data_IF_098084351461
#
_entry.id   IF_098084351461
#
_cell.length_a   1.000
_cell.length_b   1.000
_cell.length_c   1.000
_cell.angle_alpha   90.00
_cell.angle_beta   90.00
_cell.angle_gamma   90.00
#
_symmetry.space_group_name_H-M   'P 1'
#
loop_
_entity.id
_entity.type
_entity.pdbx_description
1 polymer ?
#
# COMPACT_ATOMS: atom_id res chain seq x y z
N UNK A 1 -15.39 1.89 7.50
CA UNK A 1 -15.88 3.05 7.34
C UNK A 1 -14.54 3.93 7.17
N UNK A 2 -14.11 5.24 6.48
CA UNK A 2 -13.10 5.59 5.92
C UNK A 2 -12.73 6.79 7.46
N UNK A 3 -11.52 6.79 7.85
CA UNK A 3 -11.01 7.86 9.03
C UNK A 3 -9.58 8.83 8.66
N UNK A 4 -9.84 9.81 9.50
CA UNK A 4 -8.09 10.45 9.25
C UNK A 4 -7.83 10.17 10.32
N UNK A 5 -6.49 9.70 10.57
CA UNK A 5 -5.73 9.59 11.71
C UNK A 5 -4.20 10.63 11.47
N UNK A 6 -4.02 10.93 12.73
CA UNK A 6 -2.50 11.67 13.06
C UNK A 6 -1.24 10.36 13.06
N UNK A 7 0.08 11.22 12.50
CA UNK A 7 1.00 10.78 12.69
C UNK A 7 1.00 9.26 14.01
N UNK A 8 0.73 9.48 14.71
CA UNK A 8 0.92 8.50 16.10
C UNK A 8 -0.65 7.17 16.37
N UNK A 9 -1.46 7.74 15.19
CA UNK A 9 -2.24 6.66 15.02
C UNK A 9 -3.66 6.77 15.52
N UNK A 10 -3.45 8.28 15.89
CA UNK A 10 -4.86 8.35 17.04
C UNK A 10 -5.83 9.19 15.77
N UNK A 11 -7.33 8.38 16.39
CA UNK A 11 -8.51 8.81 15.21
C UNK A 11 -8.70 10.40 15.45
N UNK A 12 -9.04 11.00 14.10
CA UNK A 12 -8.98 12.55 14.59
C UNK A 12 -10.73 12.59 13.59
N UNK A 13 -11.32 12.08 13.17
CA UNK A 13 -12.46 12.12 12.59
C UNK A 13 -12.37 11.51 11.55
N UNK A 14 -14.02 11.35 10.39
CA UNK A 14 -14.32 10.83 9.78
C UNK A 14 -13.54 11.46 8.00
N UNK A 15 -12.97 10.47 6.87
CA UNK A 15 -12.74 10.86 5.77
C UNK A 15 -13.90 11.80 5.31
N UNK A 16 -12.64 13.40 4.86
CA UNK A 16 -13.50 13.83 4.13
C UNK A 16 -13.42 14.00 2.34
N UNK A 17 -12.73 12.97 2.17
CA UNK A 17 -12.90 12.38 0.78
C UNK A 17 -11.80 13.36 -0.14
N UNK A 18 -12.25 14.45 0.02
CA UNK A 18 -11.11 15.51 -0.90
C UNK A 18 -9.66 15.44 -0.60
N UNK A 19 -8.84 14.65 -0.15
CA UNK A 19 -7.52 14.83 0.75
C UNK A 19 -6.50 13.93 -0.18
N UNK A 20 -5.52 14.84 -0.45
CA UNK A 20 -4.25 13.99 -1.21
C UNK A 20 -3.38 12.95 0.08
N UNK A 21 -3.86 12.35 0.72
CA UNK A 21 -3.05 12.00 2.05
C UNK A 21 -2.95 10.46 1.50
N UNK A 22 -2.38 9.78 2.03
CA UNK A 22 -1.56 8.28 2.25
C UNK A 22 -2.67 7.52 2.52
N UNK A 23 -3.23 6.63 1.89
CA UNK A 23 -4.27 5.85 2.17
C UNK A 23 -3.44 4.21 3.19
N UNK A 24 -4.04 3.84 4.11
CA UNK A 24 -3.86 2.41 4.54
C UNK A 24 -5.12 1.51 4.68
N UNK A 25 -5.17 0.83 4.29
CA UNK A 25 -5.92 -0.26 3.58
C UNK A 25 -5.89 -1.39 4.80
N UNK A 26 -7.09 -1.63 5.48
CA UNK A 26 -6.77 -2.99 6.24
C UNK A 26 -7.86 -3.95 6.04
N UNK A 27 -7.48 -5.53 5.80
CA UNK A 27 -8.82 -6.17 5.84
C UNK A 27 -9.58 -6.30 6.74
N UNK A 28 -9.97 -5.80 7.72
CA UNK A 28 -10.48 -5.91 8.93
C UNK A 28 -11.30 -5.03 8.73
N UNK A 29 -12.89 -5.12 9.12
CA UNK A 29 -13.59 -4.26 8.97
C UNK A 29 -14.17 -3.72 10.78
N UNK A 30 -12.93 -2.97 10.93
CA UNK A 30 -13.04 -2.44 12.98
C UNK A 30 -13.45 -1.28 12.38
N UNK A 31 -14.42 -0.71 13.91
CA UNK A 31 -14.72 0.35 14.47
C UNK A 31 -14.10 1.12 15.08
N UNK A 32 -13.58 2.16 14.80
CA UNK A 32 -12.48 3.25 15.33
C UNK A 32 -13.06 4.44 16.52
N UNK A 33 -13.01 4.63 17.63
CA UNK A 33 -13.74 5.54 18.45
C UNK A 33 -12.91 6.97 18.13
N UNK A 34 -13.09 7.87 18.07
CA UNK A 34 -12.44 9.11 17.82
C UNK A 34 -11.98 9.53 19.39
N UNK A 35 -10.43 10.17 19.00
CA UNK A 35 -9.38 10.52 20.44
C UNK A 35 -8.60 9.20 20.69
N UNK A 36 -9.04 7.57 20.09
CA UNK A 36 -8.23 6.91 20.35
C UNK A 36 -7.03 6.29 19.36
N UNK A 37 -5.91 6.02 20.01
CA UNK A 37 -5.25 5.15 18.78
C UNK A 37 -5.61 3.99 18.06
N UNK A 38 -5.84 3.78 16.87
CA UNK A 38 -5.87 2.59 16.17
C UNK A 38 -4.89 1.08 16.75
N UNK A 39 -5.71 -0.09 17.27
CA UNK A 39 -5.01 -0.89 18.63
C UNK A 39 -4.70 -1.93 17.01
N UNK A 40 -3.73 -2.03 16.46
CA UNK A 40 -2.95 -2.66 14.79
C UNK A 40 -1.98 -2.12 14.99
N UNK A 41 -1.08 -3.09 15.66
CA UNK A 41 0.41 -3.01 15.33
C UNK A 41 1.27 -2.64 13.82
N UNK A 42 0.53 -3.32 12.85
CA UNK A 42 0.60 -3.22 11.70
C UNK A 42 0.30 -2.18 10.90
N UNK A 43 -0.61 -1.32 11.39
CA UNK A 43 -0.98 -0.34 10.35
C UNK A 43 -0.29 0.99 11.58
N UNK A 44 0.09 0.97 12.92
CA UNK A 44 0.80 1.98 13.68
C UNK A 44 2.06 2.00 12.82
N UNK A 45 3.44 1.07 12.61
CA UNK A 45 4.44 0.47 11.98
C UNK A 45 4.00 1.69 10.51
N UNK A 46 3.34 1.07 9.44
CA UNK A 46 2.90 1.96 8.74
C UNK A 46 3.04 3.26 9.07
N UNK A 47 2.04 3.82 9.57
CA UNK A 47 1.78 5.00 10.04
C UNK A 47 3.19 5.69 10.49
N UNK A 48 3.81 5.11 11.67
CA UNK A 48 4.93 5.68 11.90
C UNK A 48 6.39 5.77 11.16
N UNK A 49 6.18 4.37 10.24
CA UNK A 49 7.75 4.08 9.77
C UNK A 49 7.65 4.58 7.98
N UNK A 50 6.80 4.26 7.32
CA UNK A 50 6.69 4.10 5.74
C UNK A 50 6.28 5.71 5.70
N UNK A 51 5.06 5.85 5.88
CA UNK A 51 4.61 7.31 5.65
C UNK A 51 5.39 9.02 5.92
N UNK A 52 6.07 8.82 6.91
CA UNK A 52 6.79 10.86 7.40
C UNK A 52 8.27 9.58 6.60
N UNK A 53 7.93 9.00 5.70
CA UNK A 53 9.53 8.70 5.18
C UNK A 53 10.19 10.11 3.74
N UNK A 54 10.77 10.88 4.65
CA UNK A 54 11.15 11.80 3.71
C UNK A 54 12.11 11.32 2.91
N UNK A 55 12.21 9.93 2.18
CA UNK A 55 13.31 9.65 1.26
C UNK A 55 12.54 9.37 0.18
N UNK A 56 11.69 10.29 -0.55
CA UNK A 56 11.32 10.55 -1.98
C UNK A 56 10.48 9.57 -2.53
N UNK A 57 10.16 8.58 -1.74
CA UNK A 57 9.10 7.63 -2.30
C UNK A 57 7.75 7.87 -1.79
N UNK A 58 6.72 7.98 -3.17
CA UNK A 58 5.95 8.36 -2.81
C UNK A 58 4.65 7.39 -2.99
N UNK A 59 4.69 7.23 -1.96
CA UNK A 59 3.21 6.17 -1.53
C UNK A 59 2.14 6.58 -1.97
N UNK A 60 0.67 5.92 -2.39
CA UNK A 60 -0.52 6.65 -2.87
C UNK A 60 -0.99 5.27 -1.80
N UNK A 61 -0.91 4.30 -1.30
CA UNK A 61 -1.61 3.19 -0.63
C UNK A 61 -0.88 2.25 -0.12
N UNK A 62 -1.21 1.82 1.22
CA UNK A 62 -0.75 0.81 1.75
C UNK A 62 -1.57 -0.36 1.93
N UNK A 63 -1.57 -1.62 2.15
CA UNK A 63 -2.83 -2.42 2.08
C UNK A 63 -1.45 -3.45 3.04
N UNK A 64 -2.59 -3.59 3.96
CA UNK A 64 -2.71 -4.48 5.41
C UNK A 64 -3.41 -5.58 5.34
N UNK A 65 -2.86 -7.01 5.08
CA UNK A 65 -3.71 -7.98 4.67
C UNK A 65 -3.82 -8.73 6.66
N UNK A 66 -4.82 -9.70 6.43
CA UNK A 66 -5.31 -10.50 7.64
C UNK A 66 -4.00 -10.78 8.40
N UNK A 67 -2.74 -11.27 7.72
CA UNK A 67 -2.02 -11.96 8.21
C UNK A 67 -0.79 -10.84 8.60
N UNK A 68 -0.83 -9.54 8.76
CA UNK A 68 -0.03 -8.89 8.78
C UNK A 68 0.80 -8.14 7.71
N UNK A 69 0.97 -9.07 6.47
CA UNK A 69 1.92 -8.41 5.58
C UNK A 69 1.59 -7.10 5.00
N UNK A 70 2.73 -6.17 4.93
CA UNK A 70 2.38 -4.63 3.99
C UNK A 70 2.83 -5.35 2.47
N UNK A 71 1.76 -4.33 1.89
CA UNK A 71 2.46 -4.36 0.10
C UNK A 71 1.46 -2.43 0.32
N UNK A 72 2.98 -2.16 -0.30
CA UNK A 72 3.09 -0.50 -0.82
C UNK A 72 2.75 -0.82 -2.15
N UNK A 73 1.51 0.23 -2.69
CA UNK A 73 1.08 0.63 -3.72
C UNK A 73 1.59 2.19 -4.28
N UNK A 74 2.67 2.51 -4.98
CA UNK A 74 3.40 3.09 -4.87
C UNK A 74 2.72 4.71 -5.97
N UNK A 75 2.72 5.98 -6.36
CA UNK A 75 2.00 7.02 -7.01
C UNK A 75 1.93 6.73 -8.49
N UNK A 76 3.38 5.91 -8.61
CA UNK A 76 4.07 5.44 -10.33
C UNK A 76 3.03 4.06 -11.11
N UNK A 77 2.31 3.57 -9.58
CA UNK A 77 1.61 2.00 -10.13
C UNK A 77 2.72 1.05 -9.77
N UNK A 78 3.90 1.03 -8.96
CA UNK A 78 4.27 -0.21 -8.67
C UNK A 78 4.10 -0.77 -7.01
N UNK A 79 3.16 -2.10 -7.37
CA UNK A 79 3.52 -2.85 -6.05
C UNK A 79 4.26 -3.29 -5.63
N UNK A 80 4.86 -3.18 -4.26
CA UNK A 80 6.02 -3.16 -3.72
C UNK A 80 5.32 -4.54 -2.53
N UNK A 81 5.84 -5.72 -2.45
CA UNK A 81 5.96 -6.80 -1.29
C UNK A 81 6.75 -6.53 -0.33
N UNK A 82 5.91 -6.15 0.71
CA UNK A 82 7.40 -5.80 2.10
C UNK A 82 7.01 -6.96 3.19
N UNK A 83 5.65 -7.93 3.10
CA UNK A 83 5.86 -8.90 3.67
C UNK A 83 5.48 -8.57 5.03
N UNK A 84 6.09 -9.73 6.14
CA UNK A 84 5.86 -8.98 6.87
C UNK A 84 6.74 -7.36 7.47
N UNK A 85 6.02 -6.91 8.63
CA UNK A 85 7.14 -5.53 9.21
C UNK A 85 8.18 -5.57 9.47
N UNK A 86 8.47 -7.31 10.09
CA UNK A 86 10.09 -7.39 10.19
C UNK A 86 11.53 -6.26 9.53
N UNK A 87 12.31 -5.71 9.67
CA UNK A 87 13.42 -5.30 9.59
C UNK A 87 12.69 -3.98 8.68
N UNK A 88 11.39 -3.74 8.88
CA UNK A 88 10.87 -2.82 7.86
C UNK A 88 12.08 -1.38 7.57
N UNK A 89 12.62 -0.66 8.66
CA UNK A 89 13.76 0.23 7.92
C UNK A 89 14.42 -0.06 6.86
N UNK A 90 15.27 -1.14 6.89
CA UNK A 90 16.22 -2.04 6.24
C UNK A 90 15.68 -2.01 4.94
N UNK A 91 14.33 -3.06 4.45
CA UNK A 91 13.36 -2.94 3.50
C UNK A 91 13.37 -1.59 3.18
N UNK A 92 12.69 -0.66 3.37
CA UNK A 92 12.35 1.01 3.02
C UNK A 92 13.88 1.49 2.62
N UNK A 93 15.24 1.46 3.47
CA UNK A 93 16.32 1.75 2.57
C UNK A 93 16.75 1.14 1.65
N UNK A 94 16.56 0.19 1.53
CA UNK A 94 16.86 -0.74 0.02
C UNK A 94 15.49 -0.05 -1.24
N UNK A 95 14.45 -0.35 -0.62
CA UNK A 95 13.41 0.78 -1.41
C UNK A 95 14.08 2.32 -1.91
N UNK A 96 14.40 2.85 -1.08
CA UNK A 96 14.43 4.05 -1.69
C UNK A 96 16.08 4.12 -2.64
N UNK A 97 16.91 3.30 -2.28
CA UNK A 97 18.17 2.60 -2.96
C UNK A 97 17.87 2.32 -4.34
N UNK A 98 16.73 1.38 -4.48
CA UNK A 98 16.36 1.39 -5.61
C UNK A 98 15.91 2.32 -6.89
N UNK A 99 14.84 3.07 -6.35
CA UNK A 99 14.51 4.04 -6.86
C UNK A 99 15.31 5.32 -7.25
N UNK A 100 16.43 5.36 -5.99
CA UNK A 100 17.37 6.39 -6.30
C UNK A 100 18.49 5.70 -7.68
N UNK A 101 18.73 4.25 -7.55
CA UNK A 101 19.68 4.17 -8.74
C UNK A 101 18.91 3.54 -9.73
N UNK A 102 17.56 3.57 -10.26
CA UNK A 102 17.24 3.24 -11.37
C UNK A 102 15.81 3.82 -11.50
N UNK A 103 15.94 6.04 -11.73
CA UNK A 103 15.29 6.76 -11.43
C UNK A 103 14.08 6.22 -12.55
N UNK A 104 12.82 5.73 -12.58
CA UNK A 104 11.31 5.44 -13.73
C UNK A 104 11.14 3.87 -13.46
N UNK A 105 12.13 2.86 -12.53
CA UNK A 105 11.56 1.89 -12.33
C UNK A 105 10.18 1.87 -12.29
N UNK A 106 9.38 2.30 -12.26
CA UNK A 106 8.31 2.15 -12.54
C UNK A 106 7.55 2.33 -13.82
N UNK A 107 8.08 2.44 -14.35
CA UNK A 107 7.95 2.49 -16.29
C UNK A 107 8.28 0.95 -17.01
N UNK A 108 9.02 0.18 -16.16
CA UNK A 108 10.17 -0.98 -16.42
C UNK A 108 9.04 -2.08 -15.39
N UNK A 109 9.06 -2.33 -14.33
CA UNK A 109 8.82 -3.10 -13.67
C UNK A 109 7.17 -2.54 -13.38
N UNK A 110 6.29 -3.89 -12.93
CA UNK A 110 5.07 -3.82 -12.32
C UNK A 110 5.17 -4.40 -10.71
N UNK A 111 6.19 -4.59 -10.54
CA UNK A 111 5.81 -5.25 -8.97
C UNK A 111 7.51 -5.34 -8.56
N UNK A 112 7.87 -5.06 -7.16
CA UNK A 112 9.41 -5.45 -6.35
C UNK A 112 8.68 -6.28 -4.99
N UNK A 113 9.41 -7.34 -4.90
CA UNK A 113 9.40 -8.11 -4.16
C UNK A 113 10.65 -8.11 -3.01
N UNK A 114 10.50 -7.42 -1.18
CA UNK A 114 11.14 -7.04 -0.52
C UNK A 114 10.69 -7.75 0.65
N UNK A 115 9.92 -8.88 0.48
CA UNK A 115 9.69 -9.56 1.62
C UNK A 115 10.73 -10.13 2.19
N UNK A 116 11.70 -10.73 1.30
CA UNK A 116 13.39 -10.80 2.11
C UNK A 116 14.30 -9.74 1.57
N UNK A 117 15.15 -9.53 2.79
CA UNK A 117 15.83 -8.50 1.66
C UNK A 117 17.24 -9.21 1.69
N UNK A 118 17.43 -10.51 1.64
CA UNK A 118 18.72 -11.11 0.88
C UNK A 118 18.83 -11.38 -0.35
N UNK A 119 17.36 -11.77 -0.87
CA UNK A 119 16.59 -12.05 -2.24
C UNK A 119 15.24 -10.99 -2.84
N UNK A 120 16.13 -10.01 -2.84
CA UNK A 120 14.96 -8.76 -3.56
C UNK A 120 14.76 -9.53 -5.25
N UNK A 121 13.34 -9.94 -5.64
CA UNK A 121 13.03 -9.97 -6.59
C UNK A 121 11.95 -8.36 -7.09
N UNK A 122 12.03 -8.82 -8.56
CA UNK A 122 10.78 -7.49 -9.74
C UNK A 122 10.29 -8.32 -10.54
N UNK A 123 9.10 -8.13 -10.92
CA UNK A 123 8.55 -8.73 -11.73
C UNK A 123 8.33 -7.49 -13.14
N UNK A 124 9.35 -8.05 -14.04
CA UNK A 124 8.75 -7.05 -15.32
C UNK A 124 7.66 -6.61 -16.17
N UNK A 125 7.42 -5.13 -16.12
CA UNK A 125 5.84 -4.75 -16.49
C UNK A 125 6.13 -5.65 -17.87
N UNK A 126 4.83 -6.25 -18.68
CA UNK A 126 4.99 -6.70 -19.73
C UNK A 126 4.62 -5.51 -20.87
N UNK A 127 4.99 -5.64 -22.01
CA UNK A 127 5.14 -4.74 -22.96
C UNK A 127 3.62 -4.75 -23.57
N UNK A 128 3.04 -3.33 -23.58
CA UNK A 128 1.77 -3.44 -23.58
C UNK A 128 1.49 -4.18 -25.60
N UNK A 129 0.80 -4.82 -24.86
CA UNK A 129 0.60 -5.76 -26.43
C UNK A 129 -0.34 -4.83 -27.69
N UNK A 130 0.28 -3.97 -28.62
CA UNK A 130 -0.78 -3.84 -29.25
C UNK A 130 -1.50 -5.00 -29.88
N UNK A 131 -2.94 -5.13 -29.23
CA UNK A 131 -3.65 -6.43 -29.45
C UNK A 131 -5.25 -5.10 -29.95
N UNK A 132 -5.33 -5.02 -31.32
CA UNK A 132 -6.53 -4.19 -31.89
C UNK A 132 -7.44 -5.83 -31.89
N UNK A 133 -8.49 -5.13 -31.22
CA UNK A 133 -9.99 -6.14 -31.24
C UNK A 133 -10.43 -6.91 -32.61
N UNK A 134 -10.89 -7.49 -32.75
CA UNK A 134 -12.15 -8.35 -31.31
C UNK A 134 -12.42 -9.70 -31.15
N UNK A 135 -13.33 -9.71 -29.70
CA UNK A 135 -14.30 -10.31 -29.72
C UNK A 135 -13.92 -12.14 -29.39
N UNK A 136 -14.11 -12.63 -28.33
CA UNK A 136 -14.78 -13.48 -27.66
C UNK A 136 -15.81 -13.42 -26.14
N UNK A 137 -16.45 -13.71 -26.18
CA UNK A 137 -17.60 -13.88 -25.22
C UNK A 137 -17.08 -14.70 -23.90
N UNK A 138 -17.09 -14.18 -22.65
CA UNK A 138 -16.82 -14.93 -21.81
C UNK A 138 -18.07 -15.41 -20.56
N UNK A 139 -18.04 -16.79 -20.29
CA UNK A 139 -19.68 -16.68 -19.58
C UNK A 139 -18.94 -16.15 -17.84
N UNK A 140 -20.51 -15.46 -17.24
CA UNK A 140 -19.64 -14.97 -15.88
C UNK A 140 -19.61 -15.98 -14.94
N UNK A 141 -18.87 -15.87 -14.43
CA UNK A 141 -19.27 -16.43 -13.14
C UNK A 141 -19.35 -15.62 -11.74
N UNK A 142 -19.87 -16.39 -11.00
CA UNK A 142 -20.84 -15.35 -9.79
C UNK A 142 -20.49 -15.17 -8.72
N UNK A 143 -20.89 -13.25 -8.48
CA UNK A 143 -20.61 -12.38 -7.80
C UNK A 143 -20.00 -13.09 -6.40
N UNK A 144 -18.74 -12.92 -6.41
CA UNK A 144 -18.73 -12.80 -4.26
C UNK A 144 -19.04 -11.13 -3.61
N UNK A 145 -19.62 -11.79 -2.60
CA UNK A 145 -20.73 -11.02 -2.01
C UNK A 145 -18.97 -10.18 -1.24
N UNK A 146 -19.89 -8.70 -1.16
CA UNK A 146 -19.01 -7.78 -0.65
C UNK A 146 -18.08 -7.68 0.21
N UNK A 147 -17.13 -7.81 0.97
CA UNK A 147 -16.32 -7.98 1.95
C UNK A 147 -16.35 -6.21 2.24
N UNK A 148 -16.91 -5.63 3.16
CA UNK A 148 -17.18 -4.44 3.77
C UNK A 148 -15.32 -3.80 4.48
N UNK A 149 -14.83 -2.93 3.71
CA UNK A 149 -13.18 -2.69 4.16
C UNK A 149 -13.20 -1.67 5.23
N UNK A 150 -12.05 -1.47 5.62
CA UNK A 150 -11.74 -0.25 6.41
C UNK A 150 -10.66 0.37 5.95
N UNK A 151 -10.59 1.96 5.99
CA UNK A 151 -9.36 2.65 5.82
C UNK A 151 -9.32 3.78 6.23
N UNK A 152 -7.71 3.77 6.48
CA UNK A 152 -7.75 5.21 7.20
C UNK A 152 -6.73 6.02 6.38
N UNK A 153 -6.13 7.10 6.56
CA UNK A 153 -5.57 8.12 6.03
C UNK A 153 -4.90 9.08 7.29
N UNK A 154 -3.45 9.21 6.86
CA UNK A 154 -2.33 10.60 7.39
C UNK A 154 -2.34 11.33 7.16
N UNK A 155 -2.73 12.38 8.22
CA UNK A 155 -2.56 13.83 7.94
C UNK A 155 -1.68 14.05 8.80
N UNK A 156 -0.73 14.63 8.02
CA UNK A 156 1.03 14.98 8.18
C UNK A 156 0.55 16.48 8.87
#
# INVERSE_FOLDING_TARGET
GRWEVDGQGRVIRADRGDTRLPLVETAENRQFTLGNVIPDDAVLQVLQGILPAEGGLRVAKVHVDPQGNLCLNMVDGVEVQMGQPDQLNAKLRLLERIYREEPGIGSRVSSINLSCIEAPACTPRAAPSASGTPGNAQPQRPRQLGRSRTSVRNIQ
#
